data_IF_468787065193
#
_entry.id   IF_468787065193
#
_cell.length_a   1.000
_cell.length_b   1.000
_cell.length_c   1.000
_cell.angle_alpha   90.00
_cell.angle_beta   90.00
_cell.angle_gamma   90.00
#
_symmetry.space_group_name_H-M   'P 1'
#
loop_
_entity.id
_entity.type
_entity.pdbx_description
1 polymer ?
#
# COMPACT_ATOMS: atom_id res chain seq x y z
N UNK A 1 -28.51 -49.48 -14.56
CA UNK A 1 -28.14 -48.70 -14.16
C UNK A 1 -26.63 -48.77 -14.25
N UNK A 2 -25.72 -49.89 -15.13
CA UNK A 2 -24.50 -49.94 -15.23
C UNK A 2 -24.08 -48.69 -16.15
N UNK A 3 -24.44 -48.16 -16.68
CA UNK A 3 -23.85 -47.27 -17.99
C UNK A 3 -24.35 -45.67 -17.47
N UNK A 4 -25.04 -45.46 -15.86
CA UNK A 4 -25.18 -44.41 -15.04
C UNK A 4 -23.28 -44.43 -14.33
N UNK A 5 -23.51 -45.58 -14.06
CA UNK A 5 -21.67 -45.43 -13.07
C UNK A 5 -20.62 -45.51 -13.78
N UNK A 6 -20.13 -45.71 -15.03
CA UNK A 6 -19.40 -45.85 -15.88
C UNK A 6 -19.11 -44.11 -15.98
N UNK A 7 -20.09 -43.30 -16.22
CA UNK A 7 -19.86 -41.72 -16.62
C UNK A 7 -19.92 -40.68 -14.83
N UNK A 8 -20.16 -41.90 -13.79
CA UNK A 8 -19.95 -41.46 -12.44
C UNK A 8 -17.77 -41.09 -12.50
N UNK A 9 -18.00 -42.39 -12.68
CA UNK A 9 -16.25 -43.19 -13.20
C UNK A 9 -15.16 -42.31 -13.82
N UNK A 10 -15.92 -41.51 -14.77
CA UNK A 10 -15.13 -41.13 -15.72
C UNK A 10 -14.49 -39.30 -14.93
N UNK A 11 -15.88 -38.79 -14.66
CA UNK A 11 -15.76 -37.31 -13.70
C UNK A 11 -14.88 -37.32 -12.83
N UNK A 12 -14.44 -38.73 -12.01
CA UNK A 12 -13.71 -38.82 -10.75
C UNK A 12 -12.17 -38.71 -11.30
N UNK A 13 -11.93 -39.26 -12.55
CA UNK A 13 -10.67 -39.70 -13.09
C UNK A 13 -9.62 -38.13 -13.80
N UNK A 14 -10.55 -37.03 -13.57
CA UNK A 14 -10.58 -35.93 -13.80
C UNK A 14 -9.17 -35.14 -12.82
N UNK A 15 -9.27 -35.93 -11.45
CA UNK A 15 -8.84 -35.11 -10.52
C UNK A 15 -7.41 -35.80 -10.49
N UNK A 16 -6.33 -35.74 -11.04
CA UNK A 16 -5.12 -34.99 -10.01
C UNK A 16 -4.04 -34.85 -11.12
N UNK A 17 -3.45 -33.46 -11.23
CA UNK A 17 -2.42 -33.20 -11.37
C UNK A 17 -2.30 -31.42 -11.32
N UNK A 18 -3.10 -30.92 -10.66
CA UNK A 18 -2.81 -29.45 -9.50
C UNK A 18 -1.34 -29.52 -8.36
N UNK A 19 -0.37 -30.05 -9.54
CA UNK A 19 0.70 -29.97 -8.22
C UNK A 19 0.84 -28.36 -8.27
N UNK A 20 0.33 -27.31 -8.14
CA UNK A 20 0.30 -25.86 -8.38
C UNK A 20 1.83 -25.92 -7.37
N UNK A 21 2.98 -25.70 -8.56
CA UNK A 21 4.32 -25.79 -8.64
C UNK A 21 4.90 -25.10 -9.25
N UNK A 22 4.73 -23.70 -9.27
CA UNK A 22 5.79 -22.22 -10.04
C UNK A 22 5.27 -22.31 -11.84
N UNK A 23 5.52 -21.11 -12.47
CA UNK A 23 4.56 -19.96 -12.24
C UNK A 23 4.09 -19.40 -13.34
N UNK A 24 2.91 -20.16 -13.85
CA UNK A 24 2.18 -19.44 -15.54
C UNK A 24 1.16 -18.19 -15.42
N UNK A 25 1.33 -16.99 -14.22
CA UNK A 25 1.42 -15.78 -14.60
C UNK A 25 1.77 -14.91 -15.15
N UNK A 26 2.94 -15.34 -15.92
CA UNK A 26 3.27 -14.32 -16.61
C UNK A 26 2.87 -14.35 -18.29
N UNK A 27 2.01 -13.25 -19.03
CA UNK A 27 1.33 -13.15 -19.98
C UNK A 27 0.02 -13.82 -19.96
N UNK A 28 -0.79 -12.74 -20.12
CA UNK A 28 -1.90 -12.74 -21.25
C UNK A 28 -3.53 -12.14 -20.44
N UNK A 29 -4.30 -12.73 -19.70
CA UNK A 29 -5.74 -12.82 -19.10
C UNK A 29 -5.47 -12.14 -17.62
N UNK A 30 -4.76 -12.73 -16.71
CA UNK A 30 -4.71 -12.31 -15.17
C UNK A 30 -3.96 -11.02 -15.07
N UNK A 31 -3.59 -10.23 -15.59
CA UNK A 31 -2.99 -9.13 -15.15
C UNK A 31 -3.90 -7.99 -15.51
N UNK A 32 -4.70 -8.13 -17.07
CA UNK A 32 -5.85 -7.82 -17.43
C UNK A 32 -7.11 -7.21 -16.02
N UNK A 33 -7.05 -8.12 -15.18
CA UNK A 33 -8.32 -7.66 -14.40
C UNK A 33 -7.73 -7.18 -13.25
N UNK A 34 -6.44 -6.74 -13.04
CA UNK A 34 -5.97 -5.92 -12.04
C UNK A 34 -5.85 -4.28 -12.22
N UNK A 35 -5.82 -4.56 -13.43
CA UNK A 35 -5.54 -2.61 -14.51
C UNK A 35 -6.63 -2.05 -14.53
N UNK A 36 -7.65 -2.21 -13.89
CA UNK A 36 -9.02 -1.91 -14.49
C UNK A 36 -9.90 -0.88 -13.13
N UNK A 37 -9.02 -0.49 -12.28
CA UNK A 37 -9.89 0.53 -11.17
C UNK A 37 -8.44 1.25 -10.41
N UNK A 38 -7.16 1.18 -10.62
CA UNK A 38 -6.13 2.28 -10.25
C UNK A 38 -6.11 3.23 -11.04
N UNK A 39 -6.63 4.50 -10.51
CA UNK A 39 -6.47 6.20 -11.16
C UNK A 39 -5.23 6.66 -11.74
N UNK A 40 -3.84 5.44 -11.25
CA UNK A 40 -2.59 6.01 -11.38
C UNK A 40 -2.57 5.47 -12.69
N UNK A 41 -1.56 6.16 -13.62
CA UNK A 41 -1.13 5.64 -15.07
C UNK A 41 0.03 4.23 -14.60
N UNK A 42 0.24 3.22 -15.63
CA UNK A 42 0.73 2.69 -15.85
C UNK A 42 2.34 2.37 -14.85
N UNK A 43 2.76 4.07 -15.92
CA UNK A 43 4.09 4.27 -15.53
C UNK A 43 4.45 4.73 -14.71
N UNK A 44 3.35 5.36 -13.55
CA UNK A 44 3.75 6.31 -12.26
C UNK A 44 4.00 4.74 -11.47
N UNK A 45 2.52 3.62 -11.46
CA UNK A 45 2.47 2.54 -10.51
C UNK A 45 4.03 2.13 -11.05
N UNK A 46 4.65 1.87 -12.09
CA UNK A 46 5.64 1.17 -12.06
C UNK A 46 6.91 2.11 -11.40
N UNK A 47 7.33 3.38 -11.97
CA UNK A 47 7.96 4.35 -10.76
C UNK A 47 7.79 4.12 -9.48
N UNK A 48 6.49 4.33 -9.36
CA UNK A 48 6.32 3.70 -7.53
C UNK A 48 7.09 2.95 -6.93
N UNK A 49 7.06 1.59 -7.76
CA UNK A 49 7.77 0.40 -6.75
C UNK A 49 9.00 0.18 -7.16
N UNK A 50 9.82 1.09 -7.90
CA UNK A 50 11.17 1.16 -8.63
C UNK A 50 11.45 2.40 -7.41
N UNK A 51 10.83 2.90 -7.07
CA UNK A 51 11.33 4.42 -5.76
C UNK A 51 11.35 3.65 -4.26
N UNK A 52 10.11 2.94 -4.47
CA UNK A 52 10.13 2.33 -2.65
C UNK A 52 11.63 1.43 -2.38
N UNK A 53 11.86 0.69 -3.61
CA UNK A 53 12.97 -0.39 -3.43
C UNK A 53 14.62 0.57 -3.61
N UNK A 54 14.43 1.34 -4.43
CA UNK A 54 15.76 2.39 -3.79
C UNK A 54 16.00 3.23 -2.89
N UNK A 55 14.94 3.68 -2.70
CA UNK A 55 14.73 4.14 -1.61
C UNK A 55 15.07 3.89 -0.33
N UNK A 56 14.20 2.47 0.02
CA UNK A 56 14.25 1.39 1.03
C UNK A 56 16.06 1.35 1.29
N UNK A 57 16.19 0.75 0.31
CA UNK A 57 18.19 0.29 0.12
C UNK A 57 19.11 1.62 0.65
N UNK A 58 18.86 3.10 0.33
CA UNK A 58 19.42 4.05 0.05
C UNK A 58 19.38 4.40 1.47
N UNK A 59 18.55 4.47 1.87
CA UNK A 59 17.83 4.85 3.25
C UNK A 59 18.41 4.07 4.69
N UNK A 60 18.00 2.84 4.51
CA UNK A 60 19.13 1.95 5.54
C UNK A 60 20.36 1.58 5.45
N UNK A 61 20.82 1.75 4.24
CA UNK A 61 22.28 1.75 4.22
C UNK A 61 23.04 3.42 5.24
N UNK A 62 22.43 4.60 4.74
CA UNK A 62 22.41 5.43 5.07
C UNK A 62 22.01 5.97 6.68
N UNK A 63 21.30 5.43 7.13
CA UNK A 63 20.63 5.08 8.62
C UNK A 63 20.44 3.84 9.24
N UNK A 64 21.63 3.61 9.30
CA UNK A 64 21.70 2.19 10.11
C UNK A 64 21.21 1.43 11.41
N UNK A 65 20.17 0.90 11.75
CA UNK A 65 19.33 0.96 13.33
C UNK A 65 18.74 1.69 13.03
N UNK A 66 17.95 2.87 12.29
CA UNK A 66 16.82 3.22 11.93
C UNK A 66 15.55 2.64 11.31
N UNK A 67 14.32 2.01 11.96
CA UNK A 67 13.34 1.79 11.46
C UNK A 67 12.31 2.58 10.55
N UNK A 68 12.90 2.62 9.29
CA UNK A 68 12.16 3.58 8.22
C UNK A 68 11.41 2.83 6.68
N UNK A 69 10.22 2.99 6.65
CA UNK A 69 9.55 2.43 6.14
C UNK A 69 8.73 3.41 4.70
N UNK A 70 9.43 3.17 3.56
CA UNK A 70 9.46 3.70 2.52
C UNK A 70 8.49 3.40 1.85
N UNK A 71 6.97 4.56 1.85
CA UNK A 71 5.90 3.86 0.29
C UNK A 71 5.75 5.14 -0.49
N UNK A 72 5.29 4.45 -1.70
CA UNK A 72 5.27 5.73 -3.00
C UNK A 72 3.86 5.21 -3.90
N UNK A 73 3.21 6.40 -4.09
CA UNK A 73 1.82 6.46 -4.50
C UNK A 73 1.93 7.67 -5.18
N UNK A 74 2.08 7.54 -6.60
CA UNK A 74 2.02 8.26 -8.05
C UNK A 74 2.66 9.40 -7.71
N UNK A 75 3.75 8.99 -7.86
CA UNK A 75 5.34 9.50 -7.68
C UNK A 75 5.74 10.55 -6.07
N UNK A 76 4.69 10.69 -5.63
CA UNK A 76 4.92 11.24 -4.09
C UNK A 76 5.10 9.63 -3.32
N UNK A 77 6.15 10.57 -2.76
CA UNK A 77 6.89 9.33 -1.30
C UNK A 77 6.04 9.50 0.31
N UNK A 78 5.99 8.69 0.73
CA UNK A 78 5.86 8.82 2.03
C UNK A 78 6.77 7.92 3.44
N UNK A 79 7.76 8.62 3.68
CA UNK A 79 8.51 7.68 5.08
C UNK A 79 8.27 8.24 6.08
N UNK A 80 7.88 7.01 6.84
CA UNK A 80 7.30 6.37 8.43
C UNK A 80 8.18 5.83 9.19
N UNK A 81 8.07 5.68 10.31
CA UNK A 81 8.68 4.84 11.13
C UNK A 81 9.55 5.69 11.99
N UNK A 82 10.58 5.31 12.63
CA UNK A 82 11.11 5.78 13.84
C UNK A 82 12.90 5.60 13.26
N UNK A 83 13.52 7.16 13.57
CA UNK A 83 14.77 7.41 13.26
C UNK A 83 15.81 7.69 14.87
N UNK A 84 16.67 7.77 15.29
CA UNK A 84 17.61 7.73 16.53
C UNK A 84 17.38 8.92 17.05
N UNK A 85 18.22 10.22 15.73
CA UNK A 85 18.20 11.18 15.74
C UNK A 85 17.46 12.39 14.44
N UNK A 86 17.66 13.53 14.63
CA UNK A 86 17.66 14.73 13.73
C UNK A 86 18.60 14.40 12.36
N UNK A 87 19.61 14.20 12.62
CA UNK A 87 20.43 13.60 11.70
C UNK A 87 20.50 12.53 10.57
N UNK A 88 19.75 11.77 11.04
CA UNK A 88 19.47 10.42 10.65
C UNK A 88 17.46 10.67 10.03
N UNK A 89 17.24 11.63 10.48
CA UNK A 89 15.75 12.32 9.92
C UNK A 89 16.06 12.77 8.82
N UNK A 90 17.51 14.02 8.67
CA UNK A 90 17.25 14.40 7.49
C UNK A 90 18.20 13.74 6.57
N UNK A 91 19.23 12.86 7.06
CA UNK A 91 19.55 12.01 5.79
C UNK A 91 18.83 11.44 5.11
N UNK A 92 18.08 10.80 5.59
CA UNK A 92 16.80 9.89 5.18
C UNK A 92 15.77 10.97 4.51
N UNK A 93 15.50 12.34 4.85
CA UNK A 93 14.71 13.51 3.59
C UNK A 93 15.27 13.94 2.69
N UNK A 94 16.69 13.87 2.68
CA UNK A 94 17.73 14.37 1.81
C UNK A 94 17.69 12.87 0.76
N UNK A 95 18.20 12.08 0.99
CA UNK A 95 18.44 10.88 0.32
C UNK A 95 16.90 10.41 -0.44
N UNK A 96 15.35 10.93 -0.13
CA UNK A 96 14.52 10.73 -0.67
C UNK A 96 14.40 12.01 -1.91
N UNK A 97 14.41 13.04 -1.48
CA UNK A 97 14.62 14.44 -2.32
C UNK A 97 15.43 14.31 -3.52
N UNK A 98 16.67 14.21 -3.40
CA UNK A 98 17.61 13.41 -4.32
C UNK A 98 17.45 12.60 -5.47
N UNK A 99 15.83 11.70 -5.17
CA UNK A 99 15.80 10.45 -5.98
C UNK A 99 15.25 11.50 -7.41
N UNK A 100 15.53 11.13 -8.56
CA UNK A 100 14.88 11.82 -9.57
C UNK A 100 13.77 11.66 -10.02
N UNK A 101 12.41 11.75 -9.96
CA UNK A 101 11.24 11.24 -10.56
C UNK A 101 10.08 11.71 -9.69
N UNK A 102 10.79 12.18 -7.93
CA UNK A 102 9.81 12.53 -6.72
C UNK A 102 9.17 13.54 -6.92
N UNK A 103 8.34 13.31 -7.19
CA UNK A 103 7.21 14.60 -7.12
C UNK A 103 7.08 15.51 -6.11
N UNK A 104 6.39 14.73 -4.99
CA UNK A 104 6.20 15.22 -3.66
C UNK A 104 7.35 14.96 -2.23
N UNK A 105 7.46 15.06 -1.48
CA UNK A 105 8.34 14.33 -0.09
C UNK A 105 7.09 14.62 0.77
N UNK A 106 6.59 13.42 1.66
CA UNK A 106 5.99 13.40 3.53
C UNK A 106 6.36 12.73 4.34
N UNK A 107 7.45 13.86 4.83
CA UNK A 107 8.42 13.13 5.99
C UNK A 107 7.71 12.76 7.14
N UNK A 108 7.22 11.80 7.59
CA UNK A 108 6.32 11.50 8.69
C UNK A 108 7.23 10.81 10.03
N UNK A 109 8.67 10.54 9.90
CA UNK A 109 9.83 10.08 10.78
C UNK A 109 9.52 10.79 11.81
N UNK A 110 9.82 9.84 13.17
CA UNK A 110 9.59 10.48 14.48
C UNK A 110 11.51 9.61 14.97
N UNK A 111 11.79 10.83 16.08
CA UNK A 111 12.73 10.57 16.55
C UNK A 111 12.45 9.99 18.04
N UNK A 112 12.49 8.80 17.72
CA UNK A 112 12.08 7.53 18.67
C UNK A 112 12.62 6.49 19.13
N UNK A 113 12.36 5.62 19.62
CA UNK A 113 13.30 3.60 19.62
C UNK A 113 12.57 3.18 18.85
N UNK A 114 13.17 2.47 18.00
CA UNK A 114 12.05 1.34 17.21
C UNK A 114 10.87 0.64 17.82
N UNK A 115 10.01 0.69 16.88
CA UNK A 115 9.04 0.06 17.22
C UNK A 115 9.16 -1.68 17.44
N UNK A 116 8.32 -2.04 18.51
CA UNK A 116 8.84 -3.57 18.74
C UNK A 116 7.96 -4.41 17.71
N UNK A 117 8.15 -5.77 17.97
CA UNK A 117 7.73 -6.61 16.96
C UNK A 117 5.69 -6.83 17.85
N UNK A 118 5.60 -6.70 18.85
CA UNK A 118 3.91 -6.17 19.36
C UNK A 118 3.47 -5.52 18.46
N UNK A 119 4.05 -4.45 18.40
CA UNK A 119 3.46 -2.61 17.66
C UNK A 119 3.52 -2.83 16.44
N UNK A 120 4.02 -3.52 15.59
CA UNK A 120 3.91 -3.71 14.30
C UNK A 120 2.85 -4.42 14.07
N UNK A 121 2.87 -5.73 15.02
CA UNK A 121 1.70 -6.29 14.85
C UNK A 121 -0.04 -5.98 14.90
N UNK A 122 0.11 -5.11 16.16
CA UNK A 122 -1.24 -3.83 16.36
C UNK A 122 -1.44 -3.21 15.13
N UNK A 123 -0.76 -2.55 14.36
CA UNK A 123 -0.38 -1.91 13.33
C UNK A 123 -0.70 -2.64 12.06
N UNK A 124 -0.38 -3.84 11.37
CA UNK A 124 -0.90 -4.37 10.69
C UNK A 124 -2.30 -4.40 11.09
N UNK A 125 -2.87 -5.08 12.03
CA UNK A 125 -4.03 -5.76 12.61
C UNK A 125 -5.07 -4.48 12.15
N UNK A 126 -4.63 -3.43 12.64
CA UNK A 126 -4.88 -1.70 12.81
C UNK A 126 -5.50 -1.26 11.18
N UNK A 127 -4.49 -1.92 10.15
CA UNK A 127 -4.11 -1.49 8.33
C UNK A 127 -5.40 -2.40 8.22
N UNK A 128 -5.27 -3.60 8.58
CA UNK A 128 -6.28 -4.29 8.06
C UNK A 128 -7.56 -4.02 8.10
N UNK A 129 -8.19 -3.77 9.34
CA UNK A 129 -9.27 -3.34 10.23
C UNK A 129 -9.84 -1.90 9.42
N UNK A 130 -8.93 -0.90 9.07
CA UNK A 130 -8.99 0.33 8.94
C UNK A 130 -9.11 -0.01 6.57
N UNK A 131 -8.86 -0.72 6.21
CA UNK A 131 -8.70 -1.32 4.68
C UNK A 131 -10.92 -1.90 4.88
N UNK A 132 -10.55 -2.49 5.95
CA UNK A 132 -12.55 -3.17 5.79
C UNK A 132 -13.47 -1.92 5.81
N UNK A 133 -13.31 -1.09 6.91
CA UNK A 133 -13.79 -0.17 7.27
C UNK A 133 -14.36 0.25 5.60
N UNK A 134 -12.96 1.13 4.69
CA UNK A 134 -13.16 1.88 3.75
C UNK A 134 -14.23 0.96 2.65
N UNK A 135 -14.18 -0.52 2.56
CA UNK A 135 -14.71 -1.15 1.56
C UNK A 135 -16.06 -0.92 2.12
N UNK A 136 -16.94 0.00 3.07
CA UNK A 136 -17.96 0.29 3.48
C UNK A 136 -18.67 1.22 3.06
N UNK A 137 -17.53 1.99 2.45
CA UNK A 137 -17.72 3.38 1.40
C UNK A 137 -18.72 3.24 0.37
N UNK A 138 -19.69 3.88 0.53
CA UNK A 138 -20.38 4.10 -0.53
C UNK A 138 -20.24 4.43 -2.34
N UNK A 139 -19.51 5.36 -2.11
CA UNK A 139 -19.24 6.68 -2.71
C UNK A 139 -17.84 6.53 -3.54
N UNK A 140 -16.78 5.75 -3.52
CA UNK A 140 -15.50 5.28 -3.76
C UNK A 140 -15.43 3.71 -3.96
N UNK A 141 -14.20 3.23 -4.88
CA UNK A 141 -13.38 1.61 -4.23
C UNK A 141 -12.44 2.12 -3.67
N UNK A 142 -12.58 1.48 -2.93
CA UNK A 142 -11.26 0.93 -1.73
C UNK A 142 -9.76 1.40 -2.37
N UNK A 143 -9.81 1.02 -3.93
CA UNK A 143 -8.53 0.62 -4.62
C UNK A 143 -8.02 2.23 -5.05
N UNK A 144 -8.62 3.43 -4.82
CA UNK A 144 -8.81 4.44 -4.78
C UNK A 144 -7.83 5.01 -3.69
N UNK A 145 -7.46 4.25 -2.68
CA UNK A 145 -6.64 4.76 -1.38
C UNK A 145 -5.31 3.24 -1.35
N UNK A 146 -4.94 4.07 -1.13
CA UNK A 146 -3.61 3.64 -0.33
C UNK A 146 -3.68 3.82 0.97
N UNK A 147 -3.51 2.84 2.05
CA UNK A 147 -3.47 2.64 3.66
C UNK A 147 -2.23 2.25 4.30
N UNK A 148 -1.26 3.55 4.78
CA UNK A 148 -0.26 3.11 5.71
C UNK A 148 -0.74 3.24 6.88
N UNK A 149 -0.25 2.31 8.07
CA UNK A 149 -0.40 2.58 9.58
C UNK A 149 0.71 2.41 9.78
N UNK A 150 1.16 3.21 11.08
CA UNK A 150 2.91 3.48 11.74
C UNK A 150 2.51 3.93 13.02
N UNK A 151 2.47 3.30 14.14
CA UNK A 151 2.33 3.67 15.53
C UNK A 151 0.95 4.20 15.56
N UNK A 152 -0.01 3.54 15.58
CA UNK A 152 -1.54 3.96 15.38
C UNK A 152 -1.93 4.85 15.00
N UNK A 153 -0.69 5.82 14.01
CA UNK A 153 -1.43 6.67 12.66
C UNK A 153 -1.62 5.97 11.58
N UNK A 154 -2.93 6.79 11.12
CA UNK A 154 -3.30 5.78 9.47
C UNK A 154 -3.06 7.21 8.35
N UNK A 155 -2.06 7.05 7.11
CA UNK A 155 -1.62 7.79 6.26
C UNK A 155 -3.19 7.12 5.14
N UNK A 156 -3.69 8.47 4.66
CA UNK A 156 -4.64 7.78 3.94
C UNK A 156 -3.82 8.69 2.31
N UNK A 157 -3.49 7.84 1.36
CA UNK A 157 -2.96 8.24 0.44
C UNK A 157 -3.75 7.62 -1.06
N UNK A 158 -4.44 8.63 -2.35
CA UNK A 158 -4.90 8.80 -2.82
C UNK A 158 -5.35 9.68 -4.17
N UNK A 159 -5.74 8.97 -5.15
CA UNK A 159 -6.14 9.63 -6.11
C UNK A 159 -7.67 10.20 -6.65
N UNK A 160 -8.30 10.96 -5.87
CA UNK A 160 -9.80 11.13 -5.16
C UNK A 160 -10.32 12.70 -5.20
N UNK A 161 -11.50 12.19 -5.45
CA UNK A 161 -12.69 13.76 -5.27
C UNK A 161 -12.34 14.35 -4.01
N UNK A 162 -12.90 15.83 -3.55
CA UNK A 162 -13.18 15.69 -2.31
C UNK A 162 -13.51 15.74 -1.28
N UNK A 163 -15.13 14.52 -1.98
CA UNK A 163 -15.84 13.82 -1.50
C UNK A 163 -15.45 12.59 -0.96
N UNK A 164 -14.74 12.13 -2.00
CA UNK A 164 -14.72 10.50 -1.65
C UNK A 164 -13.05 10.62 -0.92
N UNK A 165 -12.59 11.40 -0.25
CA UNK A 165 -11.30 11.87 0.48
C UNK A 165 -12.05 12.23 1.83
N UNK A 166 -12.97 13.01 1.87
CA UNK A 166 -13.68 13.30 3.57
C UNK A 166 -14.42 12.17 3.96
N UNK A 167 -14.98 11.44 3.01
CA UNK A 167 -15.76 10.26 3.74
C UNK A 167 -14.75 8.97 3.90
N UNK A 168 -13.52 8.89 3.17
CA UNK A 168 -12.27 7.70 3.28
C UNK A 168 -11.44 7.84 4.59
N UNK A 169 -11.53 9.40 4.67
CA UNK A 169 -10.95 10.02 6.22
C UNK A 169 -11.92 9.76 7.65
N UNK A 170 -12.95 10.27 7.49
CA UNK A 170 -14.16 9.74 8.46
C UNK A 170 -14.31 8.36 8.93
N UNK A 171 -14.32 7.43 7.38
CA UNK A 171 -14.43 6.09 7.89
C UNK A 171 -12.72 5.15 8.74
N UNK A 172 -12.10 6.02 8.39
CA UNK A 172 -10.33 5.77 9.05
C UNK A 172 -11.03 6.60 10.64
N UNK A 173 -11.20 7.26 10.58
CA UNK A 173 -11.09 7.81 11.76
C UNK A 173 -12.36 7.60 13.01
N UNK A 174 -13.24 6.66 12.54
CA UNK A 174 -14.16 6.15 13.37
C UNK A 174 -13.45 4.17 13.67
N UNK A 175 -12.83 3.96 12.89
CA UNK A 175 -12.16 2.79 12.89
C UNK A 175 -10.67 2.70 14.61
N UNK A 176 -11.91 1.98 15.30
CA UNK A 176 -11.35 1.45 17.12
C UNK A 176 -9.50 1.25 16.65
N UNK A 177 -9.31 2.09 17.26
CA UNK A 177 -7.50 2.10 17.72
C UNK A 177 -6.48 3.06 16.84
N UNK A 178 -7.71 3.72 16.05
CA UNK A 178 -6.89 5.23 15.25
C UNK A 178 -7.02 6.79 16.43
N UNK A 179 -5.02 6.20 16.22
CA UNK A 179 -4.96 7.56 17.01
C UNK A 179 -5.15 8.97 16.69
N UNK A 180 -5.06 8.94 14.88
CA UNK A 180 -4.72 10.01 14.12
C UNK A 180 -4.82 9.47 12.39
N UNK A 181 -5.95 10.54 11.96
CA UNK A 181 -5.51 10.26 10.35
C UNK A 181 -4.70 11.72 9.88
N UNK A 182 -4.10 11.12 8.82
CA UNK A 182 -3.16 12.12 7.70
C UNK A 182 -4.05 11.63 6.12
N UNK A 183 -4.34 12.77 6.31
CA UNK A 183 -4.84 13.18 4.34
C UNK A 183 -3.32 13.62 3.58
N UNK A 184 -3.07 12.34 2.95
CA UNK A 184 -1.91 12.80 2.10
C UNK A 184 -3.02 12.18 0.35
N UNK A 185 -3.78 13.23 0.31
CA UNK A 185 -4.48 12.98 -1.09
C UNK A 185 -4.07 13.87 -2.32
N UNK A 186 -4.11 13.72 -3.65
CA UNK A 186 -4.22 14.27 -4.90
C UNK A 186 -5.50 14.41 -5.36
N UNK A 187 -6.05 15.98 -5.19
CA UNK A 187 -7.17 15.84 -5.84
C UNK A 187 -7.79 15.87 -7.33
N UNK A 188 -8.93 15.26 -7.76
CA UNK A 188 -8.78 15.15 -9.13
C UNK A 188 -9.05 16.36 -9.95
N UNK A 189 -9.36 17.16 -9.49
CA UNK A 189 -10.30 18.73 -9.73
C UNK A 189 -8.75 19.54 -9.99
N UNK A 190 -7.49 19.24 -9.16
CA UNK A 190 -6.12 20.31 -9.25
C UNK A 190 -5.79 19.74 -10.45
N UNK A 191 -5.65 18.90 -11.36
CA UNK A 191 -5.26 17.73 -12.06
C UNK A 191 -5.14 18.56 -13.57
N UNK A 192 -5.92 19.98 -13.40
CA UNK A 192 -6.26 20.57 -14.76
C UNK A 192 -4.92 21.49 -15.44
N UNK A 193 -3.79 20.66 -15.98
CA UNK A 193 -2.63 21.63 -16.10
C UNK A 193 -2.10 20.16 -17.28
#
# INVERSE_FOLDING_TARGET
>A
MRRRLAVALCVLAALPTLSACVPAVVAGAGAALWVGNDRRTTGSYTDDQTFEVKLASQISSKTPGAHVNVTAFNRAILLTGEVPDEQARAQADFTARALPGVRKLHNYLVIAPNSTLGNRLNDSGLSTKVRARLLEGKNFSSNHFKVVVERGEVYLLGLVSDVEGEEAARLASETSGVQKVVTLYEYLNERRE
#
